data_IF_247208164654
#
_entry.id   IF_247208164654
#
_cell.length_a   1.000
_cell.length_b   1.000
_cell.length_c   1.000
_cell.angle_alpha   90.00
_cell.angle_beta   90.00
_cell.angle_gamma   90.00
#
_symmetry.space_group_name_H-M   'P 1'
#
loop_
_entity.id
_entity.type
_entity.pdbx_description
1 polymer ?
#
# COMPACT_ATOMS: atom_id res chain seq x y z
N UNK A 1 26.10 -7.19 -4.92
CA UNK A 1 25.62 -7.81 -3.60
C UNK A 1 25.96 -6.29 -3.15
N UNK A 2 24.02 -5.89 -2.93
CA UNK A 2 23.61 -4.45 -2.45
C UNK A 2 24.17 -4.31 -1.05
N UNK A 3 25.62 -3.59 -0.74
CA UNK A 3 25.75 -3.35 0.47
C UNK A 3 24.46 -2.46 1.69
N UNK A 4 24.04 -2.87 2.54
CA UNK A 4 22.97 -2.37 3.35
C UNK A 4 23.25 -0.77 3.35
N UNK A 5 22.00 -0.51 3.13
CA UNK A 5 21.92 1.05 3.31
C UNK A 5 22.57 1.75 4.82
N UNK A 6 23.07 2.35 4.78
CA UNK A 6 23.77 2.93 6.32
C UNK A 6 22.07 3.47 7.17
N UNK A 7 22.37 2.87 8.46
CA UNK A 7 21.39 4.34 9.19
C UNK A 7 21.85 5.11 9.72
N UNK A 8 21.19 6.23 9.61
CA UNK A 8 21.33 7.51 10.60
C UNK A 8 20.66 7.75 11.65
N UNK A 9 20.97 7.70 12.93
CA UNK A 9 19.59 8.30 14.09
C UNK A 9 19.42 9.53 13.69
N UNK A 10 18.30 10.36 13.66
CA UNK A 10 17.63 11.36 13.60
C UNK A 10 16.43 11.54 14.56
N UNK A 11 16.06 12.32 15.38
CA UNK A 11 15.22 12.97 16.05
C UNK A 11 14.01 12.50 15.23
N UNK A 12 13.40 12.72 14.56
CA UNK A 12 11.94 12.25 13.70
C UNK A 12 11.66 10.84 14.09
N UNK A 13 12.70 9.82 13.47
CA UNK A 13 13.22 8.94 13.62
C UNK A 13 12.77 7.79 14.59
N UNK A 14 13.74 8.77 16.08
CA UNK A 14 13.57 8.28 16.83
C UNK A 14 12.32 8.15 18.07
N UNK A 15 12.14 9.85 17.67
CA UNK A 15 10.42 9.84 18.25
C UNK A 15 8.91 8.89 17.83
N UNK A 16 9.52 8.38 16.47
CA UNK A 16 8.52 7.71 15.62
C UNK A 16 8.48 6.04 16.56
N UNK A 17 9.91 5.86 16.01
CA UNK A 17 10.62 4.37 17.25
C UNK A 17 9.76 4.46 18.45
N UNK A 18 9.49 5.21 19.22
CA UNK A 18 9.51 5.26 20.53
C UNK A 18 7.89 5.50 20.91
N UNK A 19 6.98 6.17 19.38
CA UNK A 19 5.73 6.29 19.61
C UNK A 19 5.31 4.63 19.76
N UNK A 20 5.87 4.30 18.46
CA UNK A 20 5.23 3.14 17.75
C UNK A 20 5.31 1.82 19.18
N UNK A 21 7.03 1.90 19.52
CA UNK A 21 7.38 1.02 20.84
C UNK A 21 6.35 1.03 21.92
N UNK A 22 5.82 1.86 22.47
CA UNK A 22 4.60 2.23 23.23
C UNK A 22 3.67 1.46 23.15
N UNK A 23 3.36 2.08 21.72
CA UNK A 23 1.66 1.49 21.50
C UNK A 23 1.39 0.25 21.26
N UNK A 24 2.95 -0.90 20.72
CA UNK A 24 2.68 -1.94 20.79
C UNK A 24 2.47 -2.53 22.39
N UNK A 25 3.31 -2.00 22.88
CA UNK A 25 2.84 -1.92 24.88
C UNK A 25 1.98 -2.00 25.45
N UNK A 26 0.84 -0.97 24.86
CA UNK A 26 -0.66 -0.63 25.81
C UNK A 26 -1.06 -0.16 24.51
N UNK A 27 -1.60 -0.90 23.90
CA UNK A 27 -2.45 -0.83 22.77
C UNK A 27 -3.90 -0.02 22.93
N UNK A 28 -4.29 -0.39 24.19
CA UNK A 28 -5.79 0.14 23.86
C UNK A 28 -6.19 1.92 23.82
N UNK A 29 -4.80 2.90 24.21
CA UNK A 29 -4.84 4.45 24.35
C UNK A 29 -3.82 4.49 23.05
N UNK A 30 -3.20 4.15 22.27
CA UNK A 30 -2.31 4.29 20.93
C UNK A 30 -3.20 4.59 19.78
N UNK A 31 -2.63 5.28 19.06
CA UNK A 31 -2.70 5.41 17.84
C UNK A 31 -2.90 3.50 16.88
N UNK A 32 -3.56 3.15 16.14
CA UNK A 32 -3.72 1.52 15.46
C UNK A 32 -2.44 2.14 14.02
N UNK A 33 -2.60 3.36 13.78
CA UNK A 33 -2.06 3.28 12.27
C UNK A 33 -0.50 4.96 12.71
N UNK A 34 0.56 4.33 12.06
CA UNK A 34 1.73 4.96 11.81
C UNK A 34 2.42 5.11 10.44
N UNK A 35 1.93 6.24 10.40
CA UNK A 35 2.31 7.15 8.97
C UNK A 35 3.96 7.95 9.16
N UNK A 36 4.37 7.15 8.21
CA UNK A 36 6.03 8.09 7.65
C UNK A 36 6.05 8.54 6.48
N UNK A 37 6.05 9.60 6.77
CA UNK A 37 6.13 10.24 5.32
C UNK A 37 6.85 11.87 4.82
N UNK A 38 7.42 11.75 3.37
CA UNK A 38 8.16 12.46 3.07
C UNK A 38 8.74 12.80 1.88
N UNK A 39 9.92 13.70 0.95
CA UNK A 39 9.85 13.26 -0.38
C UNK A 39 10.66 12.12 -0.68
N UNK A 40 10.75 11.71 -1.77
CA UNK A 40 11.12 10.40 -2.75
C UNK A 40 12.97 10.51 -2.20
N UNK A 41 13.71 9.34 -1.72
CA UNK A 41 14.67 9.40 -1.00
C UNK A 41 15.43 9.17 0.10
N UNK A 42 14.30 10.31 1.17
CA UNK A 42 14.62 10.53 2.44
C UNK A 42 14.67 9.36 3.50
N UNK A 43 15.21 7.82 3.31
CA UNK A 43 15.03 7.63 3.64
C UNK A 43 13.92 6.30 4.69
N UNK A 44 12.69 6.68 4.24
CA UNK A 44 11.56 5.77 4.62
C UNK A 44 11.56 4.21 4.67
N UNK A 45 11.77 4.05 3.52
CA UNK A 45 12.09 2.35 3.67
C UNK A 45 13.29 1.55 4.39
N UNK A 46 14.11 2.85 4.88
CA UNK A 46 15.09 1.96 5.32
C UNK A 46 14.51 2.41 6.83
N UNK A 47 13.94 3.29 7.57
CA UNK A 47 13.34 3.48 8.70
C UNK A 47 12.75 2.46 8.93
N UNK A 48 11.59 1.71 8.22
CA UNK A 48 11.03 0.40 7.77
C UNK A 48 11.56 -0.97 8.22
N UNK A 49 12.65 -0.58 7.23
CA UNK A 49 13.39 -1.67 7.66
C UNK A 49 14.46 -1.90 9.04
N UNK A 50 14.58 -0.48 9.28
CA UNK A 50 15.21 -0.57 10.89
C UNK A 50 13.59 -0.62 11.87
N UNK A 51 12.58 -0.32 11.69
CA UNK A 51 11.54 -0.88 12.57
C UNK A 51 11.27 -2.47 12.63
N UNK A 52 11.76 -3.21 11.43
CA UNK A 52 11.58 -4.85 11.40
C UNK A 52 12.74 -5.49 11.95
N UNK A 53 13.88 -4.72 11.83
CA UNK A 53 15.24 -5.17 12.66
C UNK A 53 14.67 -4.91 13.81
N UNK A 54 13.76 -3.91 14.60
CA UNK A 54 14.21 -3.94 16.32
C UNK A 54 13.24 -4.79 16.64
N UNK A 55 12.05 -5.08 15.92
CA UNK A 55 11.04 -6.00 16.63
C UNK A 55 10.37 -7.46 15.99
N UNK A 56 11.37 -7.68 15.40
CA UNK A 56 11.49 -8.93 14.62
C UNK A 56 11.45 -9.99 15.79
N UNK A 57 12.14 -9.81 16.72
CA UNK A 57 12.02 -10.69 17.86
C UNK A 57 11.19 -10.63 19.00
N UNK A 58 10.27 -9.91 19.08
CA UNK A 58 8.75 -9.45 19.66
C UNK A 58 7.67 -8.99 18.89
N UNK A 59 7.55 -8.99 18.18
CA UNK A 59 6.62 -8.99 16.96
C UNK A 59 6.91 -10.31 15.31
N UNK A 60 5.16 -10.11 15.38
CA UNK A 60 5.36 -10.81 14.30
C UNK A 60 4.97 -9.81 12.83
N UNK A 61 5.89 -9.53 11.71
CA UNK A 61 6.30 -8.64 11.19
C UNK A 61 5.46 -9.11 9.70
N UNK A 62 4.57 -8.40 8.95
CA UNK A 62 4.23 -8.55 7.63
C UNK A 62 4.20 -7.57 6.85
N UNK A 63 4.70 -7.51 5.83
CA UNK A 63 4.76 -6.65 4.98
C UNK A 63 4.67 -6.16 3.53
N UNK A 64 4.44 -5.27 2.77
CA UNK A 64 4.02 -5.32 0.86
C UNK A 64 4.88 -3.85 0.55
N UNK A 65 5.73 -3.81 -0.40
CA UNK A 65 5.78 -2.50 -0.76
C UNK A 65 5.01 -2.43 -1.99
N UNK A 66 4.52 -1.60 -2.20
CA UNK A 66 3.60 -1.47 -3.05
C UNK A 66 4.62 -0.89 -4.94
N UNK A 67 3.61 -1.35 -5.88
CA UNK A 67 4.80 -1.79 -6.98
C UNK A 67 6.31 -2.40 -7.13
N UNK A 68 6.32 -3.02 -6.11
CA UNK A 68 7.55 -4.22 -5.93
C UNK A 68 7.08 -5.24 -5.38
N UNK A 69 6.30 -5.25 -4.54
CA UNK A 69 5.54 -6.93 -4.16
C UNK A 69 4.78 -7.32 -5.82
N UNK A 70 4.79 -7.82 -6.02
CA UNK A 70 3.45 -8.44 -7.14
C UNK A 70 2.28 -8.99 -6.70
N UNK A 71 1.15 -8.31 -7.84
CA UNK A 71 -0.22 -9.20 -7.46
C UNK A 71 -0.72 -8.32 -6.68
N UNK A 72 -0.30 -7.01 -6.03
CA UNK A 72 -0.86 -6.56 -4.75
C UNK A 72 -2.22 -4.94 -5.67
N UNK A 73 -2.88 -5.70 -6.07
CA UNK A 73 -4.19 -5.27 -7.07
C UNK A 73 -5.17 -4.73 -6.10
N UNK A 74 -5.84 -5.49 -5.30
CA UNK A 74 -6.79 -5.48 -4.58
C UNK A 74 -6.65 -5.59 -2.95
N UNK A 75 -7.28 -4.77 -1.97
CA UNK A 75 -7.76 -5.91 -1.06
C UNK A 75 -7.62 -6.88 -0.44
N UNK A 76 -8.62 -7.51 -0.86
CA UNK A 76 -8.47 -9.24 -0.83
C UNK A 76 -7.09 -9.79 -1.05
N UNK A 77 -6.26 -9.62 -2.27
CA UNK A 77 -5.09 -10.29 -2.67
C UNK A 77 -4.13 -9.17 -1.54
N UNK A 78 -4.19 -8.30 -0.74
CA UNK A 78 -3.29 -7.78 -0.01
C UNK A 78 -3.45 -8.20 1.59
N UNK A 79 -4.73 -8.96 1.58
CA UNK A 79 -4.86 -9.17 3.01
C UNK A 79 -4.73 -10.80 2.73
N UNK A 80 -4.33 -11.44 2.01
CA UNK A 80 -3.93 -12.60 1.64
C UNK A 80 -2.54 -12.77 1.70
N UNK A 81 -1.75 -11.65 1.12
CA UNK A 81 -0.01 -11.51 0.89
C UNK A 81 -0.01 -11.30 2.45
N UNK A 82 -0.34 -10.52 3.49
CA UNK A 82 0.17 -10.14 4.23
C UNK A 82 0.07 -11.26 5.47
N UNK A 83 -1.77 -12.06 5.54
CA UNK A 83 -1.40 -13.04 6.45
C UNK A 83 -0.86 -14.33 6.43
N UNK A 84 -0.48 -14.67 4.96
CA UNK A 84 0.42 -15.95 4.31
C UNK A 84 1.75 -15.54 4.73
N UNK A 85 2.40 -14.44 5.08
CA UNK A 85 3.59 -14.31 6.21
C UNK A 85 3.40 -14.14 7.69
N UNK A 86 3.04 -14.08 8.18
CA UNK A 86 2.52 -14.50 9.25
C UNK A 86 2.53 -16.12 9.81
N UNK A 87 3.33 -16.39 11.27
CA UNK A 87 3.13 -17.90 11.89
C UNK A 87 1.69 -18.23 11.37
N UNK A 88 1.57 -19.39 10.99
CA UNK A 88 0.77 -20.33 10.97
C UNK A 88 0.21 -20.68 12.87
N UNK A 89 -0.51 -20.49 13.27
CA UNK A 89 -1.29 -20.91 14.76
C UNK A 89 -0.63 -22.34 14.96
N UNK A 90 0.73 -22.05 15.79
CA UNK A 90 1.12 -23.47 16.21
C UNK A 90 0.41 -23.87 18.00
N UNK A 91 0.75 -24.85 17.88
CA UNK A 91 -0.05 -25.67 19.27
C UNK A 91 1.33 -25.43 20.22
N UNK A 92 1.13 -24.94 21.74
CA UNK A 92 2.32 -25.27 22.54
C UNK A 92 2.20 -26.83 22.66
N UNK A 93 3.84 -27.30 23.07
CA UNK A 93 4.13 -28.49 22.65
C UNK A 93 3.60 -29.59 23.36
N UNK A 94 2.82 -28.99 24.67
CA UNK A 94 2.27 -30.01 25.64
C UNK A 94 0.79 -30.59 25.62
N UNK A 95 0.61 -29.92 24.54
CA UNK A 95 -0.84 -30.70 23.41
C UNK A 95 -0.51 -31.22 22.19
N UNK A 96 0.62 -31.41 22.24
CA UNK A 96 1.09 -32.04 20.60
C UNK A 96 1.37 -34.01 20.70
N UNK A 97 0.94 -34.35 22.16
CA UNK A 97 1.11 -35.67 22.51
C UNK A 97 -0.22 -36.01 22.14
N UNK A 98 -1.18 -35.52 23.02
CA UNK A 98 -3.00 -36.01 22.56
C UNK A 98 -3.57 -35.62 21.72
N UNK A 99 -3.14 -35.10 20.30
CA UNK A 99 -3.92 -34.44 19.34
C UNK A 99 -4.06 -35.63 18.27
N UNK A 100 -4.58 -36.89 18.74
CA UNK A 100 -5.02 -37.54 17.39
C UNK A 100 -6.75 -37.29 17.02
N UNK A 101 -7.36 -35.97 17.91
CA UNK A 101 -8.32 -36.19 17.93
C UNK A 101 -9.55 -34.91 18.21
N UNK A 102 -8.19 -33.70 18.24
CA UNK A 102 -8.64 -32.44 18.82
C UNK A 102 -8.39 -31.71 17.67
N UNK A 103 -9.74 -31.28 16.85
CA UNK A 103 -10.05 -30.74 16.00
C UNK A 103 -9.26 -28.86 16.39
N UNK A 104 -7.87 -28.86 15.99
CA UNK A 104 -8.18 -27.26 16.27
C UNK A 104 -8.70 -26.06 15.74
N UNK A 105 -9.20 -25.45 16.34
CA UNK A 105 -10.12 -24.42 15.72
C UNK A 105 -9.87 -23.50 14.50
N UNK A 106 -10.44 -23.60 13.33
CA UNK A 106 -10.31 -23.28 12.53
C UNK A 106 -9.80 -22.04 12.44
N UNK A 107 -8.24 -21.53 11.53
CA UNK A 107 -7.82 -20.11 11.18
C UNK A 107 -9.06 -19.35 10.66
N UNK A 108 -9.91 -18.17 11.26
CA UNK A 108 -10.91 -17.93 10.71
C UNK A 108 -10.41 -17.17 9.64
N UNK A 109 -9.25 -16.07 9.53
CA UNK A 109 -9.45 -15.62 7.74
C UNK A 109 -8.84 -16.91 6.94
N UNK A 110 -8.21 -17.57 7.08
CA UNK A 110 -7.67 -18.97 6.13
C UNK A 110 -8.64 -19.65 5.57
N UNK A 111 -9.94 -20.10 6.75
CA UNK A 111 -11.17 -20.83 5.87
C UNK A 111 -11.97 -19.96 5.30
N UNK A 112 -12.48 -18.75 6.05
CA UNK A 112 -13.00 -18.39 4.92
C UNK A 112 -12.22 -17.83 3.56
N UNK A 113 -11.38 -17.34 3.16
CA UNK A 113 -10.57 -17.27 2.45
C UNK A 113 -10.60 -18.29 1.10
N UNK A 114 -10.57 -19.17 1.97
CA UNK A 114 -10.27 -20.97 1.03
C UNK A 114 -11.75 -21.15 0.23
N UNK A 115 -12.41 -21.05 1.55
CA UNK A 115 -13.87 -21.02 1.00
C UNK A 115 -14.21 -20.31 -0.03
N UNK A 116 -13.67 -18.86 -0.39
CA UNK A 116 -13.83 -18.19 -1.16
C UNK A 116 -13.33 -18.69 -2.57
N UNK A 117 -12.31 -18.70 -1.97
CA UNK A 117 -11.00 -19.05 -3.48
C UNK A 117 -12.12 -20.74 -4.18
N UNK A 118 -11.86 -21.55 -3.49
CA UNK A 118 -12.38 -22.64 -4.19
C UNK A 118 -13.91 -22.37 -5.04
N UNK A 119 -14.47 -21.27 -3.95
CA UNK A 119 -15.74 -20.83 -5.00
C UNK A 119 -15.90 -20.29 -5.82
N UNK A 120 -14.65 -19.22 -6.12
CA UNK A 120 -14.65 -18.34 -7.34
C UNK A 120 -13.86 -19.62 -8.32
N UNK A 121 -12.57 -20.16 -7.89
CA UNK A 121 -12.20 -21.25 -9.13
C UNK A 121 -13.48 -22.58 -9.36
N UNK A 122 -14.11 -22.93 -8.84
CA UNK A 122 -15.47 -23.27 -8.87
C UNK A 122 -15.93 -23.14 -10.10
N UNK A 123 -16.36 -21.37 -9.85
CA UNK A 123 -17.49 -20.62 -10.57
C UNK A 123 -16.67 -20.50 -11.89
N UNK A 124 -15.24 -20.79 -12.05
CA UNK A 124 -14.50 -20.44 -13.41
C UNK A 124 -14.21 -21.63 -14.13
N UNK A 125 -14.20 -22.86 -13.62
CA UNK A 125 -13.83 -24.43 -14.56
C UNK A 125 -14.41 -24.74 -14.25
N UNK A 126 -16.29 -25.01 -13.54
CA UNK A 126 -17.09 -26.03 -13.57
C UNK A 126 -18.30 -25.39 -14.78
N UNK A 127 -18.82 -26.20 -15.15
CA UNK A 127 -20.26 -25.86 -16.04
C UNK A 127 -21.07 -25.65 -15.26
N UNK A 128 -22.37 -24.90 -15.29
CA UNK A 128 -23.74 -24.33 -14.77
C UNK A 128 -24.45 -26.08 -15.00
N UNK A 129 -24.04 -25.79 -16.88
CA UNK A 129 -25.12 -27.20 -16.95
C UNK A 129 -24.34 -27.67 -18.34
N UNK A 130 -23.95 -29.04 -18.51
CA UNK A 130 -23.37 -29.14 -19.89
C UNK A 130 -21.98 -30.04 -19.61
N UNK A 131 -21.29 -29.65 -20.35
CA UNK A 131 -19.68 -30.31 -20.51
C UNK A 131 -18.47 -29.26 -20.71
N UNK A 132 -19.16 -27.87 -20.61
CA UNK A 132 -18.10 -26.73 -20.68
C UNK A 132 -18.45 -25.60 -20.21
N UNK A 133 -18.10 -24.48 -20.08
CA UNK A 133 -18.07 -23.48 -19.53
C UNK A 133 -18.67 -22.55 -20.30
N UNK A 134 -19.85 -22.03 -20.50
CA UNK A 134 -20.44 -21.09 -21.71
C UNK A 134 -20.05 -19.76 -21.30
N UNK A 135 -19.91 -18.56 -22.43
CA UNK A 135 -19.52 -17.17 -22.21
C UNK A 135 -20.81 -16.21 -21.30
N UNK A 136 -21.76 -16.94 -21.50
CA UNK A 136 -22.78 -16.42 -20.17
C UNK A 136 -22.11 -15.93 -18.76
N UNK A 137 -21.92 -17.30 -18.50
CA UNK A 137 -21.00 -17.60 -17.68
C UNK A 137 -20.08 -17.05 -16.95
N UNK A 138 -19.14 -16.45 -18.07
CA UNK A 138 -17.98 -16.04 -18.18
C UNK A 138 -18.27 -14.47 -17.87
N UNK A 139 -19.12 -14.14 -18.71
CA UNK A 139 -19.62 -12.34 -18.06
C UNK A 139 -20.55 -12.72 -17.00
N UNK A 140 -21.31 -13.30 -16.50
CA UNK A 140 -21.50 -12.96 -14.80
C UNK A 140 -20.69 -13.15 -13.81
N UNK A 141 -19.68 -13.74 -14.40
CA UNK A 141 -18.39 -13.92 -13.20
C UNK A 141 -17.57 -12.81 -13.57
N UNK A 142 -17.56 -12.11 -14.24
CA UNK A 142 -16.78 -10.99 -14.21
C UNK A 142 -17.41 -9.81 -14.27
N UNK A 143 -18.36 -9.64 -14.37
CA UNK A 143 -19.55 -8.78 -13.82
C UNK A 143 -19.64 -8.67 -12.59
N UNK A 144 -19.06 -10.03 -11.73
CA UNK A 144 -18.89 -10.38 -10.27
C UNK A 144 -18.02 -9.78 -9.41
N UNK A 145 -16.96 -10.18 -10.18
CA UNK A 145 -15.76 -9.39 -9.80
C UNK A 145 -15.80 -7.95 -10.00
N UNK A 146 -16.37 -7.19 -10.79
CA UNK A 146 -16.14 -5.69 -11.00
C UNK A 146 -17.56 -5.44 -9.86
N UNK A 147 -18.18 -6.09 -9.75
CA UNK A 147 -19.50 -5.33 -9.21
C UNK A 147 -18.73 -5.37 -7.70
N UNK A 148 -17.51 -6.27 -7.09
CA UNK A 148 -17.16 -6.39 -5.87
C UNK A 148 -16.62 -5.27 -5.47
N UNK A 149 -15.86 -4.56 -6.75
CA UNK A 149 -14.85 -3.51 -6.66
C UNK A 149 -16.10 -2.44 -6.58
N UNK A 150 -17.17 -1.91 -7.07
CA UNK A 150 -18.08 -1.09 -7.56
C UNK A 150 -18.90 -0.67 -5.95
N UNK A 151 -19.37 -1.86 -5.42
CA UNK A 151 -19.97 -1.85 -3.97
C UNK A 151 -19.32 -1.33 -3.33
N UNK A 152 -18.35 -1.58 -2.67
CA UNK A 152 -17.26 -1.17 -1.93
C UNK A 152 -17.13 0.19 -2.05
N UNK A 153 -17.09 1.13 -3.15
CA UNK A 153 -16.80 2.25 -3.42
C UNK A 153 -18.50 2.52 -3.26
N UNK A 154 -19.67 2.32 -3.42
CA UNK A 154 -20.74 3.14 -3.44
C UNK A 154 -21.36 3.31 -2.35
N UNK A 155 -21.18 2.27 -1.16
CA UNK A 155 -21.15 2.06 -0.03
C UNK A 155 -21.22 3.58 0.97
N UNK A 156 -20.31 4.45 -0.05
CA UNK A 156 -19.10 5.36 0.30
C UNK A 156 -20.18 6.62 1.16
N UNK A 157 -21.46 6.76 0.43
CA UNK A 157 -22.04 7.92 0.45
C UNK A 157 -21.78 9.22 -0.78
N UNK A 158 -21.07 9.20 -1.39
CA UNK A 158 -20.54 10.16 -1.93
C UNK A 158 -21.14 9.63 -3.85
N UNK A 159 -21.95 10.18 -4.23
CA UNK A 159 -21.74 9.88 -5.61
C UNK A 159 -20.98 10.62 -6.40
N UNK A 160 -20.25 10.96 -6.69
CA UNK A 160 -19.33 11.56 -7.31
C UNK A 160 -18.26 10.78 -7.16
N UNK A 161 -17.68 9.99 -6.16
CA UNK A 161 -16.39 9.24 -5.83
C UNK A 161 -16.99 7.86 -6.59
N UNK A 162 -17.72 7.21 -6.72
CA UNK A 162 -18.18 5.83 -7.43
C UNK A 162 -17.72 6.70 -8.81
N UNK A 163 -18.12 7.97 -9.60
CA UNK A 163 -17.62 7.98 -11.15
C UNK A 163 -16.53 8.35 -11.22
N UNK A 164 -15.21 8.65 -9.83
CA UNK A 164 -14.03 9.51 -10.30
C UNK A 164 -13.06 8.53 -10.63
N UNK A 165 -13.76 6.93 -10.22
CA UNK A 165 -12.27 5.96 -10.51
C UNK A 165 -12.56 5.19 -11.30
N UNK A 166 -13.24 5.55 -12.50
CA UNK A 166 -13.45 5.09 -13.92
C UNK A 166 -12.89 5.76 -15.01
N UNK A 167 -11.59 5.69 -14.63
CA UNK A 167 -10.73 5.89 -15.78
C UNK A 167 -10.26 6.16 -17.39
N UNK A 168 -12.09 5.48 -17.41
CA UNK A 168 -12.17 4.69 -18.73
C UNK A 168 -13.57 4.74 -19.35
N UNK A 169 -15.00 5.63 -18.49
CA UNK A 169 -16.18 5.44 -19.39
C UNK A 169 -17.12 6.71 -19.08
N UNK A 170 -16.55 7.77 -20.03
CA UNK A 170 -17.33 8.95 -19.81
C UNK A 170 -17.94 8.35 -20.92
N UNK A 171 -18.42 7.30 -21.34
CA UNK A 171 -19.27 6.92 -22.24
C UNK A 171 -20.74 6.39 -21.63
N UNK A 172 -20.21 5.43 -20.47
CA UNK A 172 -20.89 4.56 -19.58
C UNK A 172 -21.87 5.39 -18.95
N UNK A 173 -21.74 7.11 -18.47
CA UNK A 173 -22.55 7.69 -17.47
C UNK A 173 -23.89 7.51 -17.30
N UNK A 174 -24.80 7.60 -18.55
CA UNK A 174 -26.28 7.42 -19.16
C UNK A 174 -27.45 5.93 -18.58
N UNK A 175 -25.99 4.83 -18.82
CA UNK A 175 -26.84 3.61 -18.60
C UNK A 175 -26.15 3.10 -17.39
N UNK A 176 -25.44 3.16 -16.38
CA UNK A 176 -24.37 2.85 -15.10
C UNK A 176 -25.93 2.31 -14.27
N UNK A 177 -26.69 2.98 -13.90
CA UNK A 177 -28.00 1.88 -13.16
C UNK A 177 -28.54 0.75 -13.89
N UNK A 178 -28.53 0.73 -15.26
CA UNK A 178 -29.23 -0.81 -15.57
C UNK A 178 -28.48 -1.35 -15.86
N UNK A 179 -27.25 -0.83 -16.57
CA UNK A 179 -26.03 -1.88 -16.61
C UNK A 179 -25.75 -2.55 -15.07
N UNK A 180 -26.08 -1.51 -13.88
CA UNK A 180 -25.45 -2.39 -12.81
C UNK A 180 -26.55 -3.43 -12.10
N UNK A 181 -27.91 -3.09 -12.52
CA UNK A 181 -28.82 -3.74 -12.17
C UNK A 181 -29.09 -5.13 -12.78
N UNK A 182 -29.05 -5.26 -13.84
CA UNK A 182 -28.76 -6.62 -15.09
C UNK A 182 -27.51 -6.88 -14.84
N UNK A 183 -26.25 -6.45 -14.19
CA UNK A 183 -25.28 -7.41 -13.82
C UNK A 183 -25.82 -8.07 -12.27
N UNK A 184 -26.32 -6.90 -11.66
CA UNK A 184 -26.38 -7.89 -10.35
C UNK A 184 -27.69 -9.34 -10.72
N UNK A 185 -28.60 -9.39 -11.43
CA UNK A 185 -29.51 -10.35 -11.77
C UNK A 185 -28.33 -11.46 -12.35
N UNK A 186 -27.64 -11.20 -13.20
CA UNK A 186 -26.54 -12.23 -13.71
C UNK A 186 -25.76 -12.97 -12.83
N UNK A 187 -25.48 -12.16 -12.08
CA UNK A 187 -24.59 -12.58 -10.60
C UNK A 187 -25.55 -13.50 -10.03
N UNK A 188 -26.90 -13.72 -9.94
CA UNK A 188 -27.83 -14.04 -8.92
C UNK A 188 -28.20 -14.97 -9.29
N UNK A 189 -28.52 -15.14 -10.78
CA UNK A 189 -28.71 -16.42 -11.23
C UNK A 189 -28.04 -17.37 -11.37
N UNK A 190 -26.48 -17.04 -11.67
CA UNK A 190 -25.19 -17.67 -12.06
C UNK A 190 -24.83 -18.49 -10.40
N UNK A 191 -25.03 -17.47 -9.09
CA UNK A 191 -24.95 -18.22 -7.92
C UNK A 191 -26.32 -19.22 -7.13
N UNK A 192 -27.25 -18.76 -8.02
CA UNK A 192 -28.46 -19.74 -7.63
C UNK A 192 -28.24 -21.19 -8.32
N UNK A 193 -28.09 -21.22 -9.37
CA UNK A 193 -28.03 -22.30 -10.68
C UNK A 193 -26.66 -23.14 -10.49
N UNK A 194 -25.31 -22.43 -10.19
CA UNK A 194 -24.53 -23.17 -10.28
C UNK A 194 -24.10 -24.35 -9.08
N UNK A 195 -23.69 -25.62 -9.23
CA UNK A 195 -23.37 -26.41 -8.30
C UNK A 195 -23.15 -26.45 -7.14
N UNK A 196 -21.16 -25.28 -6.92
CA UNK A 196 -20.68 -24.97 -6.39
C UNK A 196 -21.82 -24.09 -4.86
N UNK A 197 -22.56 -23.75 -5.17
CA UNK A 197 -23.31 -22.31 -4.92
C UNK A 197 -24.89 -22.58 -4.45
N UNK A 198 -25.17 -23.50 -5.23
CA UNK A 198 -26.88 -23.82 -4.91
C UNK A 198 -26.65 -24.44 -4.07
N UNK A 199 -28.20 -23.52 -3.03
CA UNK A 199 -28.29 -23.90 -1.83
C UNK A 199 -27.47 -23.78 -0.39
N UNK A 200 -26.56 -22.81 -1.29
CA UNK A 200 -25.64 -22.45 0.11
C UNK A 200 -25.39 -21.34 0.22
N UNK A 201 -26.85 -20.45 0.75
CA UNK A 201 -27.13 -19.15 1.04
C UNK A 201 -25.72 -18.40 1.44
N UNK A 202 -25.24 -18.60 2.28
CA UNK A 202 -23.69 -18.48 3.22
C UNK A 202 -22.63 -17.82 2.58
N UNK A 203 -22.37 -19.68 1.72
CA UNK A 203 -21.53 -19.29 0.04
C UNK A 203 -21.73 -18.16 -0.42
N UNK A 204 -23.09 -18.07 -1.27
CA UNK A 204 -23.60 -16.99 -2.19
C UNK A 204 -23.22 -15.66 -1.73
N UNK A 205 -23.53 -15.07 -0.40
CA UNK A 205 -23.57 -14.34 0.49
C UNK A 205 -22.14 -14.03 0.43
N UNK A 206 -21.24 -14.69 1.07
CA UNK A 206 -19.43 -14.22 0.60
C UNK A 206 -19.33 -14.11 -0.74
N UNK A 207 -19.81 -14.81 -1.66
CA UNK A 207 -19.09 -14.66 -2.49
C UNK A 207 -19.71 -12.93 -3.57
N UNK A 208 -21.00 -12.87 -3.17
CA UNK A 208 -21.29 -11.42 -3.82
C UNK A 208 -20.69 -9.96 -3.10
N UNK A 209 -20.63 -10.56 -2.15
CA UNK A 209 -20.26 -9.55 -1.31
C UNK A 209 -18.39 -10.08 -0.18
N UNK A 210 -17.73 -10.30 -0.93
CA UNK A 210 -16.50 -10.24 -0.11
C UNK A 210 -15.89 -10.10 0.78
N UNK A 211 -15.54 -8.54 0.60
CA UNK A 211 -14.94 -7.64 1.26
C UNK A 211 -15.26 -7.42 2.60
N UNK A 212 -16.78 -7.34 3.25
CA UNK A 212 -16.36 -7.46 4.35
C UNK A 212 -16.52 -8.32 5.31
N UNK A 213 -16.88 -9.24 4.59
CA UNK A 213 -16.56 -10.31 5.49
C UNK A 213 -15.21 -11.52 5.64
N UNK A 214 -14.66 -11.11 4.58
CA UNK A 214 -13.44 -11.38 4.20
C UNK A 214 -12.49 -10.58 5.16
N UNK A 215 -12.65 -9.23 5.02
CA UNK A 215 -12.11 -8.14 6.45
C UNK A 215 -12.24 -8.45 7.82
N UNK A 216 -13.55 -8.72 7.88
CA UNK A 216 -14.08 -9.62 9.41
C UNK A 216 -13.30 -10.33 9.55
N UNK A 217 -13.34 -11.32 8.70
CA UNK A 217 -12.22 -12.67 9.18
C UNK A 217 -11.17 -12.31 9.27
N UNK A 218 -10.08 -11.28 8.17
CA UNK A 218 -8.99 -11.21 8.57
C UNK A 218 -8.68 -10.46 9.85
N UNK A 219 -9.19 -9.70 10.54
CA UNK A 219 -9.61 -8.65 11.72
C UNK A 219 -9.55 -10.05 12.59
N UNK A 220 -10.40 -10.83 12.91
CA UNK A 220 -10.34 -12.03 14.04
C UNK A 220 -9.40 -12.68 13.92
N UNK A 221 -8.53 -12.91 12.46
CA UNK A 221 -7.53 -13.71 12.97
C UNK A 221 -6.26 -13.16 13.20
N UNK A 222 -6.10 -11.87 12.50
CA UNK A 222 -5.27 -10.91 13.62
C UNK A 222 -5.20 -10.84 15.00
N UNK A 223 -6.59 -10.72 15.76
CA UNK A 223 -7.21 -10.78 16.89
C UNK A 223 -5.87 -12.01 17.31
N UNK A 224 -6.21 -13.05 16.97
CA UNK A 224 -6.05 -14.17 17.70
C UNK A 224 -4.51 -14.83 17.50
N UNK A 225 -4.00 -14.21 16.27
CA UNK A 225 -2.47 -14.19 16.65
C UNK A 225 -1.76 -13.50 17.52
N UNK A 226 -2.38 -12.02 17.48
CA UNK A 226 -2.11 -10.78 18.29
C UNK A 226 -1.88 -11.38 20.11
N UNK A 227 -3.35 -12.40 20.42
CA UNK A 227 -2.59 -12.69 21.84
C UNK A 227 -1.55 -13.41 21.84
N UNK A 228 -1.35 -14.12 21.20
CA UNK A 228 0.46 -15.00 21.56
C UNK A 228 1.27 -13.79 21.11
N UNK A 229 1.60 -13.34 20.11
CA UNK A 229 2.83 -12.36 20.10
C UNK A 229 2.18 -10.89 19.51
N UNK A 230 2.32 -10.11 19.61
CA UNK A 230 2.07 -8.37 18.74
C UNK A 230 2.60 -8.54 17.23
N UNK A 231 1.36 -8.43 16.35
CA UNK A 231 1.25 -8.36 14.91
C UNK A 231 1.92 -7.04 14.61
N UNK A 232 2.12 -6.77 13.65
CA UNK A 232 3.12 -5.50 12.78
C UNK A 232 2.37 -5.67 11.68
N UNK A 233 1.60 -5.10 10.67
CA UNK A 233 1.63 -4.99 9.36
C UNK A 233 2.12 -3.41 8.61
N UNK A 234 3.22 -3.65 7.22
CA UNK A 234 4.17 -2.32 7.00
C UNK A 234 3.78 -2.44 5.45
N UNK A 235 3.24 -1.23 5.21
CA UNK A 235 2.46 -0.68 3.88
C UNK A 235 3.69 0.03 3.33
N UNK A 236 4.27 -0.33 2.45
CA UNK A 236 5.77 0.55 1.78
C UNK A 236 5.11 1.46 0.46
N UNK A 237 5.46 2.20 0.30
CA UNK A 237 5.57 2.91 -1.17
C UNK A 237 4.21 3.19 -1.41
N UNK A 238 3.56 3.45 -0.03
CA UNK A 238 2.14 4.05 -0.02
C UNK A 238 1.38 4.85 -1.36
N UNK A 239 2.48 5.54 -2.20
CA UNK A 239 2.18 6.25 -3.17
C UNK A 239 1.60 5.42 -4.35
N UNK A 240 1.88 4.53 -4.68
CA UNK A 240 1.81 3.22 -5.35
C UNK A 240 0.69 2.72 -5.41
N UNK A 241 0.22 2.71 -4.17
CA UNK A 241 -1.18 1.75 -3.96
C UNK A 241 -2.74 2.12 -4.43
N UNK A 242 -3.15 1.02 -5.17
CA UNK A 242 -4.93 1.70 -5.95
C UNK A 242 -5.62 2.28 -4.46
N UNK A 243 -6.24 3.22 -5.35
CA UNK A 243 -7.35 3.66 -4.71
C UNK A 243 -8.15 3.16 -3.96
N UNK A 244 -8.53 1.89 -4.14
CA UNK A 244 -9.60 1.09 -3.73
C UNK A 244 -8.89 0.30 -2.23
N UNK A 245 -7.57 0.39 -2.42
CA UNK A 245 -7.18 -0.11 -1.27
C UNK A 245 -6.87 0.72 -0.38
N UNK A 246 -6.60 1.96 -0.69
CA UNK A 246 -6.43 3.24 0.23
C UNK A 246 -8.05 3.46 1.02
N UNK A 247 -8.53 3.10 0.16
CA UNK A 247 -10.73 3.54 0.69
C UNK A 247 -10.37 2.41 1.49
N UNK A 248 -10.45 1.17 1.00
CA UNK A 248 -10.48 -0.21 2.52
C UNK A 248 -10.03 -0.06 3.33
N UNK A 249 -8.67 0.28 3.49
CA UNK A 249 -7.78 0.54 4.34
C UNK A 249 -8.63 1.85 5.24
N UNK A 250 -8.75 3.02 5.10
CA UNK A 250 -9.56 3.81 5.91
C UNK A 250 -10.79 3.69 6.37
N UNK A 251 -11.87 2.89 5.42
CA UNK A 251 -13.71 2.88 5.41
C UNK A 251 -13.47 1.54 6.28
N UNK A 252 -12.88 0.67 5.90
CA UNK A 252 -13.33 -0.71 6.65
C UNK A 252 -12.32 -1.22 7.28
N UNK A 253 -11.09 -1.38 7.01
CA UNK A 253 -10.09 -2.03 8.30
C UNK A 253 -9.77 -1.20 9.36
N UNK A 254 -9.72 0.18 9.38
CA UNK A 254 -9.14 0.88 10.63
C UNK A 254 -10.12 1.15 11.03
N UNK A 255 -11.74 1.53 10.60
CA UNK A 255 -12.85 1.61 11.26
C UNK A 255 -13.39 0.30 12.01
N UNK A 256 -13.05 -0.97 11.93
CA UNK A 256 -13.01 -2.35 13.29
C UNK A 256 -12.71 -1.72 14.39
N UNK A 257 -13.57 -1.19 15.27
CA UNK A 257 -13.06 -1.12 16.66
C UNK A 257 -12.20 -1.85 17.80
N UNK A 258 -12.68 -2.98 17.15
CA UNK A 258 -11.50 -3.98 17.81
C UNK A 258 -10.25 -3.96 17.94
N UNK A 259 -9.78 -3.79 16.36
CA UNK A 259 -8.37 -3.81 16.56
C UNK A 259 -7.10 -3.11 16.94
N UNK A 260 -7.88 -1.57 17.37
CA UNK A 260 -6.89 -0.87 18.59
C UNK A 260 -6.89 -0.92 19.89
N UNK A 261 -7.63 -2.25 20.08
CA UNK A 261 -7.62 -3.29 21.63
C UNK A 261 -6.56 -4.19 21.56
N UNK A 262 -5.74 -4.76 20.25
CA UNK A 262 -5.09 -5.69 20.23
C UNK A 262 -3.74 -4.87 20.29
N UNK A 263 -2.94 -6.03 20.49
CA UNK A 263 -1.33 -5.96 19.99
C UNK A 263 -1.23 -5.92 18.39
N UNK A 264 -2.12 -4.45 17.93
CA UNK A 264 -1.58 -4.77 16.39
C UNK A 264 -1.25 -3.63 15.85
N UNK A 265 -0.30 -3.29 14.63
CA UNK A 265 -0.14 -2.06 14.71
C UNK A 265 -0.11 -1.82 13.24
N UNK A 266 -0.31 -0.99 12.53
CA UNK A 266 -0.18 -0.52 10.87
C UNK A 266 0.81 0.15 10.71
N UNK A 267 1.93 0.12 10.10
CA UNK A 267 3.14 1.07 9.38
C UNK A 267 2.96 1.48 8.12
N UNK A 268 2.05 2.85 7.50
CA UNK A 268 2.84 3.23 6.32
C UNK A 268 3.82 4.16 5.81
N UNK A 269 4.38 4.02 4.64
CA UNK A 269 4.97 4.46 4.25
C UNK A 269 5.32 5.54 3.12
N UNK A 270 5.13 6.26 2.96
CA UNK A 270 4.97 6.95 1.45
C UNK A 270 5.30 8.81 1.37
N UNK A 271 5.04 8.81 0.36
CA UNK A 271 5.10 9.93 0.08
C UNK A 271 4.55 11.28 0.65
N UNK A 272 3.43 11.24 0.90
CA UNK A 272 2.64 12.82 1.38
C UNK A 272 1.66 11.76 2.47
N UNK A 273 1.58 12.85 3.46
CA UNK A 273 0.30 12.82 4.93
C UNK A 273 -1.09 11.83 4.21
N UNK A 274 -1.75 11.21 5.02
CA UNK A 274 -2.65 10.44 4.24
C UNK A 274 -3.74 11.35 5.05
N UNK A 275 -3.88 12.46 5.64
CA UNK A 275 -4.49 13.45 6.37
C UNK A 275 -4.84 14.33 4.87
N UNK A 276 -3.85 14.36 4.01
CA UNK A 276 -4.37 15.44 2.72
C UNK A 276 -5.88 14.82 1.95
N UNK A 277 -6.00 13.83 2.52
CA UNK A 277 -7.64 13.83 2.23
C UNK A 277 -8.79 14.22 2.96
N UNK A 278 -10.06 13.93 2.65
CA UNK A 278 -11.09 14.54 3.61
C UNK A 278 -11.42 13.19 4.33
N UNK A 279 -11.17 12.39 3.78
CA UNK A 279 -11.87 10.85 4.74
C UNK A 279 -10.90 10.58 5.25
N UNK A 280 -9.57 10.74 5.26
CA UNK A 280 -8.32 10.45 6.42
C UNK A 280 -8.66 11.33 7.31
N UNK A 281 -9.32 12.88 7.17
CA UNK A 281 -9.12 14.00 8.15
C UNK A 281 -10.18 13.19 8.85
N UNK A 282 -11.27 13.06 8.57
CA UNK A 282 -12.72 12.81 9.30
C UNK A 282 -12.30 11.44 10.27
N UNK A 283 -11.82 10.38 9.77
CA UNK A 283 -11.21 9.26 10.37
C UNK A 283 -10.82 9.76 11.75
N UNK A 284 -9.47 10.90 11.43
CA UNK A 284 -8.66 11.00 12.57
C UNK A 284 -9.35 12.26 13.71
N UNK A 285 -10.25 12.76 13.11
CA UNK A 285 -11.06 13.49 13.59
C UNK A 285 -11.99 12.84 14.88
N UNK A 286 -12.29 11.79 14.23
CA UNK A 286 -13.77 10.76 14.80
C UNK A 286 -13.42 9.66 15.97
N UNK A 287 -11.69 8.93 15.42
CA UNK A 287 -11.42 7.85 16.61
C UNK A 287 -9.72 7.98 16.95
N UNK A 288 -9.08 9.40 16.41
CA UNK A 288 -7.57 9.87 16.53
C UNK A 288 -6.70 8.02 16.22
N UNK A 289 -6.87 7.89 14.88
CA UNK A 289 -6.58 6.52 15.32
C UNK A 289 -4.90 6.25 14.89
N UNK A 290 -4.72 7.67 14.06
CA UNK A 290 -3.26 8.09 13.16
C UNK A 290 -1.94 8.53 13.71
N UNK A 291 -0.96 8.24 13.64
CA UNK A 291 -0.03 8.77 14.28
C UNK A 291 1.35 9.36 13.10
N UNK A 292 1.36 10.39 12.72
CA UNK A 292 2.08 10.86 11.26
C UNK A 292 3.37 11.61 11.88
N UNK A 293 4.55 10.88 11.18
CA UNK A 293 5.94 11.52 11.43
C UNK A 293 6.63 12.29 9.92
N UNK A 294 6.18 13.34 9.64
CA UNK A 294 7.17 13.86 8.39
C UNK A 294 8.84 13.34 8.51
N UNK A 295 8.91 13.40 7.83
CA UNK A 295 10.78 12.56 7.64
C UNK A 295 11.48 13.42 6.36
N UNK A 296 12.14 14.03 6.99
CA UNK A 296 12.81 15.19 5.96
C UNK A 296 14.65 14.66 5.55
N UNK A 297 14.94 15.54 5.56
CA UNK A 297 16.52 15.19 4.55
C UNK A 297 17.56 15.20 6.09
N UNK A 298 18.87 14.80 5.73
CA UNK A 298 19.85 14.91 6.79
C UNK A 298 20.41 15.93 6.31
N UNK A 299 20.53 16.75 7.57
CA UNK A 299 21.21 17.99 8.06
C UNK A 299 22.75 17.54 7.71
N UNK A 300 23.76 18.56 7.43
CA UNK A 300 25.24 18.75 7.09
C UNK A 300 25.54 17.60 8.70
N UNK A 301 25.55 17.73 9.60
CA UNK A 301 26.03 16.55 10.84
C UNK A 301 25.84 15.57 10.43
N UNK A 302 24.10 15.11 10.21
CA UNK A 302 24.14 13.29 9.42
C UNK A 302 24.73 13.15 8.42
N UNK A 303 24.72 14.14 7.61
CA UNK A 303 25.51 13.71 6.18
C UNK A 303 26.87 13.26 6.42
N UNK A 304 27.33 14.20 7.88
CA UNK A 304 28.80 13.90 8.11
C UNK A 304 28.61 12.30 8.32
N UNK A 305 28.22 12.30 9.49
CA UNK A 305 28.04 10.85 10.50
C UNK A 305 27.71 9.61 9.15
N UNK A 306 26.64 9.53 8.27
CA UNK A 306 27.01 8.95 6.93
C UNK A 306 28.01 9.14 6.73
N UNK A 307 28.82 9.73 6.03
CA UNK A 307 29.86 9.91 5.52
C UNK A 307 31.44 9.17 6.04
N UNK A 308 31.31 9.71 7.37
CA UNK A 308 32.31 8.83 8.01
C UNK A 308 32.12 7.65 7.86
N UNK A 309 30.93 6.80 8.25
CA UNK A 309 30.99 5.17 8.00
C UNK A 309 31.03 4.55 7.23
N UNK A 310 31.46 5.67 5.53
CA UNK A 310 32.19 4.53 4.46
C UNK A 310 33.80 5.57 4.42
N UNK A 311 34.18 6.24 5.37
CA UNK A 311 35.69 6.16 5.59
C UNK A 311 35.96 7.94 4.65
N UNK A 312 34.60 8.68 4.51
CA UNK A 312 35.18 9.95 4.39
C UNK A 312 34.43 10.80 5.55
N UNK A 313 35.94 11.39 5.32
CA UNK A 313 35.90 12.24 6.97
C UNK A 313 36.73 13.77 6.54
N UNK A 314 37.04 13.81 5.33
CA UNK A 314 37.68 15.59 4.78
C UNK A 314 36.34 16.34 5.03
N UNK A 315 36.88 17.60 5.95
CA UNK A 315 35.56 18.66 6.07
C UNK A 315 35.26 19.09 4.68
N UNK A 316 36.27 19.66 3.27
CA UNK A 316 36.03 19.91 2.84
C UNK A 316 35.19 19.24 1.80
N UNK A 317 35.76 18.03 1.88
CA UNK A 317 34.71 16.93 0.71
C UNK A 317 33.36 16.13 1.24
N UNK A 318 33.09 16.61 2.76
CA UNK A 318 31.92 15.90 3.46
C UNK A 318 31.06 17.81 3.05
N UNK A 319 31.45 18.75 3.38
CA UNK A 319 30.82 20.15 3.25
C UNK A 319 30.22 19.97 1.51
N UNK A 320 31.36 19.28 0.59
CA UNK A 320 30.95 19.23 -1.15
C UNK A 320 29.60 18.69 -1.35
N UNK A 321 30.03 17.12 -0.93
CA UNK A 321 29.22 16.19 -1.01
C UNK A 321 27.48 16.75 -0.23
N UNK A 322 27.69 17.13 1.00
CA UNK A 322 26.51 17.75 1.26
C UNK A 322 26.06 18.65 0.38
N UNK A 323 26.34 19.84 -0.08
CA UNK A 323 25.70 21.03 -1.15
C UNK A 323 25.31 19.90 -2.65
N UNK A 324 25.86 18.99 -3.10
CA UNK A 324 25.46 18.21 -3.99
C UNK A 324 24.38 17.32 -3.71
N UNK A 325 24.29 16.74 -3.17
CA UNK A 325 23.10 15.71 -2.61
C UNK A 325 22.13 16.35 -1.52
N UNK A 326 22.38 17.24 -1.12
CA UNK A 326 21.33 18.29 -0.37
C UNK A 326 20.92 17.27 1.09
N UNK A 327 21.71 16.28 1.62
CA UNK A 327 22.10 15.33 2.49
C UNK A 327 20.20 14.16 1.99
N UNK A 328 20.34 13.56 0.77
CA UNK A 328 19.15 13.24 0.43
C UNK A 328 20.03 11.55 0.75
N UNK A 329 19.74 10.60 1.83
CA UNK A 329 19.75 9.73 1.73
C UNK A 329 20.27 8.86 0.87
N UNK A 330 19.22 8.73 -0.45
CA UNK A 330 19.48 8.24 -1.77
C UNK A 330 20.50 8.28 -2.00
N UNK A 331 20.94 9.31 -2.19
CA UNK A 331 22.58 9.98 -3.24
C UNK A 331 23.91 9.46 -1.88
N UNK A 332 23.72 9.45 -0.92
CA UNK A 332 24.62 8.51 -0.11
C UNK A 332 24.77 7.45 -0.44
N UNK A 333 23.81 6.53 -0.66
CA UNK A 333 23.92 5.17 -1.14
C UNK A 333 24.61 5.21 -2.06
N UNK A 334 24.01 5.63 -2.69
CA UNK A 334 24.78 5.77 -4.36
C UNK A 334 26.43 5.54 -4.26
N UNK A 335 26.63 7.43 -3.28
CA UNK A 335 28.19 7.30 -3.07
C UNK A 335 28.58 6.08 -2.46
N UNK A 336 28.26 5.21 -1.63
CA UNK A 336 28.44 4.13 -0.61
C UNK A 336 28.68 3.28 -1.69
N UNK A 337 27.54 3.23 -2.69
CA UNK A 337 27.63 1.96 -3.82
C UNK A 337 29.38 2.21 -4.35
N UNK A 338 29.75 3.09 -4.88
CA UNK A 338 31.00 3.51 -5.96
C UNK A 338 32.04 3.70 -5.16
N UNK A 339 32.13 4.17 -3.72
CA UNK A 339 33.34 4.30 -3.00
C UNK A 339 33.54 2.50 -3.21
N UNK A 340 32.84 1.70 -2.38
CA UNK A 340 32.66 0.66 -2.41
C UNK A 340 32.90 -0.48 -3.23
N UNK A 341 32.52 -0.10 -4.92
CA UNK A 341 33.16 -0.37 -5.95
C UNK A 341 35.19 -0.24 -6.32
N UNK A 342 35.89 1.34 -5.61
CA UNK A 342 36.73 1.75 -5.70
C UNK A 342 36.58 2.32 -6.67
N UNK A 343 35.63 3.13 -7.65
CA UNK A 343 34.98 3.99 -8.02
C UNK A 343 35.32 5.64 -6.88
N UNK A 344 35.86 6.78 -7.81
CA UNK A 344 35.32 7.85 -7.43
C UNK A 344 34.19 8.92 -7.70
N UNK A 345 33.48 8.99 -7.14
CA UNK A 345 31.92 9.43 -7.33
C UNK A 345 31.84 10.50 -8.29
N UNK A 346 31.56 10.18 -9.26
CA UNK A 346 31.21 11.24 -10.45
C UNK A 346 29.87 12.01 -10.22
N UNK A 347 29.71 13.06 -9.27
CA UNK A 347 29.07 14.29 -9.53
C UNK A 347 28.27 14.63 -10.70
N UNK A 348 28.84 14.38 -12.09
CA UNK A 348 28.41 14.95 -13.23
C UNK A 348 27.36 13.69 -13.78
N UNK A 349 27.80 12.48 -13.60
CA UNK A 349 27.07 11.18 -13.67
C UNK A 349 25.61 11.03 -12.63
N UNK A 350 25.83 11.21 -11.80
CA UNK A 350 24.99 11.06 -10.30
C UNK A 350 23.79 12.09 -11.04
N UNK A 351 24.42 13.39 -11.46
CA UNK A 351 22.65 14.19 -11.90
C UNK A 351 22.23 13.30 -12.97
N UNK A 352 22.46 12.73 -14.04
CA UNK A 352 21.45 11.89 -15.16
C UNK A 352 20.92 10.89 -13.93
N UNK A 353 21.55 10.17 -13.15
CA UNK A 353 20.62 8.78 -12.01
C UNK A 353 19.53 9.97 -11.25
N UNK A 354 19.67 11.17 -11.01
CA UNK A 354 19.29 12.11 -10.18
C UNK A 354 17.85 12.77 -11.16
N UNK A 355 18.08 12.27 -12.39
CA UNK A 355 16.94 13.18 -13.13
C UNK A 355 16.45 11.98 -13.46
N UNK A 356 16.94 10.84 -13.67
CA UNK A 356 16.28 9.75 -14.71
C UNK A 356 15.00 9.08 -12.79
N UNK A 357 15.55 9.45 -12.01
CA UNK A 357 14.89 8.93 -10.76
C UNK A 357 13.73 9.72 -10.55
N UNK A 358 14.10 11.32 -10.31
CA UNK A 358 13.48 12.35 -10.23
C UNK A 358 12.18 11.90 -11.15
N UNK A 359 12.54 11.22 -12.80
CA UNK A 359 11.63 10.88 -13.73
C UNK A 359 10.20 9.48 -12.93
N UNK A 360 11.03 9.01 -12.17
CA UNK A 360 10.34 8.14 -11.81
C UNK A 360 8.84 7.87 -10.58
N UNK A 361 8.00 7.35 -11.60
CA UNK A 361 6.48 7.85 -11.00
C UNK A 361 5.83 9.10 -11.97
N UNK A 362 6.54 9.65 -12.79
CA UNK A 362 5.58 10.13 -13.44
C UNK A 362 5.11 9.73 -14.78
N UNK A 363 4.27 9.92 -15.28
CA UNK A 363 3.63 9.79 -16.78
C UNK A 363 4.36 9.42 -17.87
N UNK A 364 4.30 9.54 -19.63
CA UNK A 364 5.42 10.15 -20.30
C UNK A 364 5.27 11.28 -20.49
N UNK A 365 3.84 11.73 -20.09
CA UNK A 365 3.26 13.29 -20.45
C UNK A 365 4.18 14.26 -19.10
N UNK A 366 4.50 13.64 -18.50
CA UNK A 366 4.95 14.30 -17.29
C UNK A 366 6.70 14.91 -16.88
N UNK A 367 6.73 13.05 -17.75
CA UNK A 367 8.06 12.90 -18.14
C UNK A 367 8.80 13.98 -19.28
N UNK A 368 8.28 14.13 -19.72
CA UNK A 368 8.10 14.96 -21.12
C UNK A 368 8.19 16.82 -20.59
N UNK A 369 7.52 17.18 -19.79
CA UNK A 369 7.61 18.51 -19.38
C UNK A 369 8.36 18.79 -17.91
N UNK A 370 9.10 17.95 -17.19
CA UNK A 370 10.16 18.20 -16.55
C UNK A 370 11.62 18.19 -17.39
N UNK A 371 11.64 16.96 -18.38
CA UNK A 371 13.03 17.74 -19.24
C UNK A 371 12.82 18.28 -19.91
N UNK A 372 11.59 19.30 -20.38
CA UNK A 372 11.68 20.18 -21.58
C UNK A 372 11.80 21.49 -20.20
N UNK A 373 11.44 21.30 -18.96
CA UNK A 373 11.90 22.29 -17.93
C UNK A 373 13.45 22.40 -17.70
N UNK A 374 14.02 21.46 -17.74
CA UNK A 374 15.05 21.18 -17.54
C UNK A 374 16.42 21.66 -18.58
N UNK A 375 15.88 21.93 -19.50
CA UNK A 375 17.02 22.93 -20.90
C UNK A 375 16.52 24.24 -20.99
N UNK A 376 15.40 24.70 -19.70
CA UNK A 376 14.96 26.14 -19.80
C UNK A 376 15.76 26.49 -18.82
N UNK A 377 16.25 26.30 -17.59
CA UNK A 377 17.25 26.62 -16.70
C UNK A 377 16.35 27.49 -15.58
N UNK A 378 14.90 26.91 -15.40
CA UNK A 378 13.72 27.92 -14.28
C UNK A 378 14.01 27.06 -13.03
N UNK A 379 14.31 28.01 -12.23
CA UNK A 379 14.05 27.69 -10.70
C UNK A 379 12.77 28.70 -9.87
N UNK A 380 11.64 27.39 -9.41
CA UNK A 380 11.02 27.43 -9.10
C UNK A 380 9.34 27.65 -9.74
N UNK A 381 8.04 26.94 -10.07
CA UNK A 381 7.18 26.50 -9.69
C UNK A 381 6.60 26.38 -9.00
N UNK A 382 5.43 27.65 -8.42
CA UNK A 382 4.25 27.40 -7.51
C UNK A 382 3.40 26.94 -8.30
N UNK A 383 2.64 25.99 -7.76
CA UNK A 383 1.24 25.26 -8.46
C UNK A 383 0.44 26.22 -9.34
N UNK A 384 0.30 27.84 -8.98
CA UNK A 384 -0.48 28.32 -9.91
C UNK A 384 0.75 28.13 -11.42
N UNK A 385 1.66 28.33 -11.55
CA UNK A 385 2.69 28.40 -12.56
C UNK A 385 2.77 27.25 -13.70
N UNK A 386 2.37 26.20 -12.85
CA UNK A 386 2.50 24.84 -13.64
C UNK A 386 0.95 24.96 -14.19
N UNK A 387 -0.22 25.10 -13.85
CA UNK A 387 -1.37 25.23 -14.13
C UNK A 387 -1.45 25.77 -15.71
N UNK A 388 -1.02 26.86 -15.42
CA UNK A 388 -1.06 27.96 -16.28
C UNK A 388 0.29 27.34 -17.66
N UNK A 389 1.30 27.11 -17.30
CA UNK A 389 2.09 26.14 -18.44
C UNK A 389 0.69 25.03 -19.46
N UNK A 390 0.34 23.97 -18.68
CA UNK A 390 -0.70 23.17 -18.94
C UNK A 390 -1.58 23.99 -19.70
N UNK A 391 -2.32 25.25 -19.37
CA UNK A 391 -3.35 25.91 -20.05
C UNK A 391 -2.96 26.03 -21.39
N UNK A 392 -1.50 26.91 -21.36
CA UNK A 392 -1.25 27.27 -22.65
C UNK A 392 -0.67 26.85 -23.69
N UNK A 393 0.09 24.94 -22.97
CA UNK A 393 0.20 24.35 -24.01
C UNK A 393 -0.61 23.31 -24.81
N UNK A 394 -1.75 23.27 -23.65
CA UNK A 394 -3.21 23.35 -24.55
C UNK A 394 -3.91 23.55 -25.72
N UNK A 395 -3.65 25.17 -24.97
CA UNK A 395 -4.29 26.35 -26.06
C UNK A 395 -3.59 25.77 -27.60
N UNK A 396 -1.83 25.72 -27.40
CA UNK A 396 -0.88 25.69 -28.42
C UNK A 396 -1.12 24.48 -29.27
N UNK A 397 -1.53 23.18 -28.93
CA UNK A 397 -1.92 21.77 -29.48
C UNK A 397 -3.30 21.98 -29.85
N UNK A 398 -4.32 23.03 -29.61
CA UNK A 398 -5.49 23.20 -30.09
C UNK A 398 -5.50 23.93 -31.60
N UNK A 399 -4.12 24.69 -31.10
CA UNK A 399 -4.11 25.87 -32.39
C UNK A 399 -3.47 25.49 -33.57
N UNK A 400 -2.49 23.95 -33.59
CA UNK A 400 -2.25 23.59 -34.46
C UNK A 400 -0.64 23.83 -34.94
N UNK A 401 -0.27 24.80 -33.88
CA UNK A 401 1.12 25.14 -33.70
C UNK A 401 2.33 24.47 -33.78
N UNK A 402 2.17 23.04 -33.05
CA UNK A 402 3.38 21.98 -32.88
C UNK A 402 3.02 20.63 -33.89
N UNK A 403 4.03 20.67 -34.92
CA UNK A 403 3.79 19.49 -35.54
C UNK A 403 5.33 19.19 -35.41
#
# INVERSE_FOLDING_TARGET
MTNPSIYIWRQPAEIFLAEFAKALDQPESQPLLFQVWGIGGVGKSTLLRKLQEIHQQQADLAGVSFGFTMDIETPIKLMATLYEQLPKPDLPSVWKRDVGKLRLPADPFTSVYQQYQQTITALQTQPVTGKSVLPEQQSALKDLLELGTVTALSTIGSPDMALGAIGKAVGMLRDAPQAIASGKEKVESLLQQHPATKGKKELQSLVREPLPRLTEAFVQGLIQKAQQRPVVLLLDTYEKAPSQLDLWLCKYLLRNSQLASYRIRLVVAGRQSLLKTEYWRKLQQDQNLVYQQPLERFDQPQTGEYLEQIGIVESDKVENIYQVTKGLPYYLNWIQRETAAGREPDFSQGNQEIVELLLQGLNSTQKHMMRAAENAKVIYFSKMVVHQCIQVATTMMNLGFLW
#
